data_IF_641676581343
#
_entry.id   IF_641676581343
#
_cell.length_a   1.000
_cell.length_b   1.000
_cell.length_c   1.000
_cell.angle_alpha   90.00
_cell.angle_beta   90.00
_cell.angle_gamma   90.00
#
_symmetry.space_group_name_H-M   'P 1'
#
loop_
_entity.id
_entity.type
_entity.pdbx_description
1 polymer ?
#
# COMPACT_ATOMS: atom_id res chain seq x y z
N UNK A 1 -25.05 17.31 -28.92
CA UNK A 1 -23.91 18.18 -28.23
C UNK A 1 -24.32 16.92 -26.73
N UNK A 2 -22.68 16.61 -26.62
CA UNK A 2 -22.61 15.83 -25.08
C UNK A 2 -21.71 16.62 -23.61
N UNK A 3 -22.57 16.03 -23.28
CA UNK A 3 -21.58 16.95 -21.39
C UNK A 3 -21.70 16.07 -20.75
N UNK A 4 -20.69 15.99 -19.92
CA UNK A 4 -20.14 14.74 -19.11
C UNK A 4 -20.29 15.72 -17.59
N UNK A 5 -20.70 14.84 -16.35
CA UNK A 5 -21.12 15.21 -15.50
C UNK A 5 -19.78 14.40 -14.74
N UNK A 6 -19.28 14.68 -13.84
CA UNK A 6 -18.20 14.58 -12.95
C UNK A 6 -18.94 14.57 -11.44
N UNK A 7 -19.41 13.84 -10.81
CA UNK A 7 -19.13 14.16 -9.57
C UNK A 7 -18.81 13.79 -8.21
N UNK A 8 -18.01 14.22 -7.43
CA UNK A 8 -17.16 13.75 -6.85
C UNK A 8 -17.94 14.10 -5.05
N UNK A 9 -19.00 14.07 -5.17
CA UNK A 9 -19.77 13.09 -3.86
C UNK A 9 -19.82 12.12 -3.23
N UNK A 10 -20.48 11.96 -2.07
CA UNK A 10 -20.16 10.48 -1.74
C UNK A 10 -21.41 9.33 -2.11
N UNK A 11 -22.02 10.19 -2.48
CA UNK A 11 -23.47 9.43 -2.75
C UNK A 11 -24.63 9.28 -1.71
N UNK A 12 -24.28 10.09 -0.69
CA UNK A 12 -25.49 10.12 0.03
C UNK A 12 -26.95 10.32 -0.68
N UNK A 13 -27.96 9.76 0.19
CA UNK A 13 -29.20 10.32 -0.55
C UNK A 13 -29.70 12.10 0.25
N UNK A 14 -29.58 12.76 1.13
CA UNK A 14 -29.56 14.11 1.30
C UNK A 14 -28.34 14.28 0.77
N UNK A 15 -27.83 14.23 -0.27
CA UNK A 15 -26.49 15.47 -1.06
C UNK A 15 -26.89 16.57 -1.65
N UNK A 16 -27.25 17.69 -1.29
CA UNK A 16 -27.29 18.75 -1.90
C UNK A 16 -27.04 18.68 -3.42
N UNK A 17 -25.63 18.80 -3.83
CA UNK A 17 -25.20 18.88 -4.71
C UNK A 17 -25.74 17.47 -5.78
N UNK A 18 -26.71 16.42 -5.47
CA UNK A 18 -26.98 15.38 -6.02
C UNK A 18 -28.10 16.43 -6.67
N UNK A 19 -29.03 16.47 -5.91
CA UNK A 19 -30.34 17.52 -6.07
C UNK A 19 -29.89 18.35 -7.37
N UNK A 20 -29.31 18.82 -7.39
CA UNK A 20 -28.88 19.64 -8.38
C UNK A 20 -28.16 19.53 -9.68
N UNK A 21 -27.47 18.25 -9.86
CA UNK A 21 -26.92 17.80 -10.90
C UNK A 21 -28.13 17.40 -11.88
N UNK A 22 -28.98 16.10 -10.77
CA UNK A 22 -30.12 15.47 -11.07
C UNK A 22 -30.95 17.06 -12.27
N UNK A 23 -31.40 18.35 -11.72
CA UNK A 23 -32.22 19.01 -12.01
C UNK A 23 -31.20 19.77 -13.84
N UNK A 24 -30.36 20.29 -12.66
CA UNK A 24 -29.19 20.45 -14.59
C UNK A 24 -29.53 18.37 -15.31
N UNK A 25 -29.54 17.55 -15.38
CA UNK A 25 -29.56 16.35 -16.34
C UNK A 25 -31.03 16.88 -16.88
N UNK A 26 -32.26 17.02 -16.28
CA UNK A 26 -33.22 17.15 -16.79
C UNK A 26 -33.85 17.98 -17.67
N UNK A 27 -33.06 18.99 -17.36
CA UNK A 27 -33.42 20.58 -18.36
C UNK A 27 -32.18 20.50 -19.04
N UNK A 28 -31.13 19.54 -19.65
CA UNK A 28 -30.16 19.73 -20.11
C UNK A 28 -31.00 18.40 -21.63
N UNK A 29 -31.35 17.62 -20.71
CA UNK A 29 -32.44 16.27 -21.31
C UNK A 29 -33.56 17.37 -22.07
N UNK A 30 -34.08 17.54 -21.80
CA UNK A 30 -35.08 18.65 -22.24
C UNK A 30 -34.30 19.68 -23.38
N UNK A 31 -33.48 20.14 -23.49
CA UNK A 31 -32.83 20.69 -24.41
C UNK A 31 -32.00 19.59 -25.40
N UNK A 32 -32.34 18.62 -25.59
CA UNK A 32 -31.94 17.18 -26.11
C UNK A 32 -30.31 17.25 -26.31
N UNK A 33 -29.69 17.56 -24.80
CA UNK A 33 -28.51 17.40 -24.82
C UNK A 33 -28.34 15.72 -24.74
N UNK A 34 -27.62 15.56 -24.92
CA UNK A 34 -26.67 13.52 -24.28
C UNK A 34 -25.92 13.83 -22.62
N UNK A 35 -26.57 13.71 -21.92
CA UNK A 35 -25.85 14.30 -20.33
C UNK A 35 -25.02 12.27 -20.00
N UNK A 36 -23.80 12.43 -19.91
CA UNK A 36 -23.32 11.36 -19.16
C UNK A 36 -22.97 11.37 -17.69
N UNK A 37 -23.67 10.78 -16.87
CA UNK A 37 -22.71 10.83 -15.02
C UNK A 37 -21.84 9.88 -14.79
N UNK A 38 -20.55 10.33 -14.12
CA UNK A 38 -19.50 9.99 -13.67
C UNK A 38 -19.64 10.32 -12.29
N UNK A 39 -20.05 9.10 -11.78
CA UNK A 39 -19.77 9.08 -9.94
C UNK A 39 -18.56 8.37 -9.56
N UNK A 40 -17.71 9.56 -9.29
CA UNK A 40 -16.60 9.10 -8.59
C UNK A 40 -15.99 8.02 -7.58
N UNK A 41 -17.29 8.24 -6.83
CA UNK A 41 -17.32 7.16 -5.58
C UNK A 41 -17.49 5.87 -5.80
N UNK A 42 -17.71 5.71 -7.06
CA UNK A 42 -18.07 4.53 -7.74
C UNK A 42 -17.14 3.77 -8.65
N UNK A 43 -16.39 5.02 -9.55
CA UNK A 43 -15.12 4.61 -10.39
C UNK A 43 -14.30 4.85 -9.32
N UNK A 44 -13.67 4.66 -8.67
CA UNK A 44 -12.45 5.02 -7.84
C UNK A 44 -11.15 4.41 -8.20
N UNK A 45 -10.92 3.30 -8.41
CA UNK A 45 -10.00 2.34 -9.77
C UNK A 45 -9.50 2.56 -10.93
N UNK A 46 -10.95 3.58 -11.61
CA UNK A 46 -11.14 3.98 -12.73
C UNK A 46 -10.80 5.78 -13.74
N UNK A 47 -10.45 6.00 -11.79
CA UNK A 47 -10.69 7.31 -12.26
C UNK A 47 -9.43 7.77 -13.24
N UNK A 48 -8.15 6.95 -13.03
CA UNK A 48 -7.12 7.21 -14.06
C UNK A 48 -7.37 7.18 -15.07
N UNK A 49 -8.49 6.29 -16.51
CA UNK A 49 -9.04 6.52 -17.23
C UNK A 49 -10.26 7.52 -17.96
N UNK A 50 -10.77 7.61 -16.56
CA UNK A 50 -12.07 8.85 -16.85
C UNK A 50 -11.62 10.29 -17.63
N UNK A 51 -9.87 10.61 -17.08
CA UNK A 51 -9.87 11.64 -18.66
C UNK A 51 -10.03 11.45 -20.35
N UNK A 52 -9.93 10.69 -20.45
CA UNK A 52 -10.59 9.58 -22.22
C UNK A 52 -11.80 9.95 -22.41
N UNK A 53 -12.76 10.39 -21.63
CA UNK A 53 -13.78 9.94 -21.58
C UNK A 53 -14.36 12.16 -22.19
N UNK A 54 -13.48 12.38 -21.58
CA UNK A 54 -13.85 13.98 -22.48
C UNK A 54 -13.64 14.34 -23.70
N UNK A 55 -12.59 13.61 -24.30
CA UNK A 55 -12.40 13.56 -25.31
C UNK A 55 -13.69 13.39 -26.79
N UNK A 56 -14.90 12.89 -26.23
CA UNK A 56 -16.19 12.55 -26.84
C UNK A 56 -16.57 13.98 -26.43
N UNK A 57 -16.88 14.82 -24.98
CA UNK A 57 -17.65 15.44 -24.70
C UNK A 57 -17.62 16.92 -25.28
N UNK A 58 -18.10 17.55 -25.23
CA UNK A 58 -18.65 19.41 -26.09
C UNK A 58 -17.96 20.27 -24.67
N UNK A 59 -18.49 19.62 -23.40
CA UNK A 59 -18.37 20.13 -22.20
C UNK A 59 -18.55 19.51 -20.87
N UNK A 60 -18.16 19.81 -19.83
CA UNK A 60 -17.96 18.91 -18.65
C UNK A 60 -18.75 19.82 -17.03
N UNK A 61 -19.30 19.39 -16.35
CA UNK A 61 -19.93 19.50 -15.19
C UNK A 61 -18.93 19.31 -14.00
N UNK A 62 -18.26 19.87 -13.70
CA UNK A 62 -17.41 19.50 -12.19
C UNK A 62 -18.34 19.54 -10.43
N UNK A 63 -18.87 18.68 -9.89
CA UNK A 63 -20.01 18.58 -9.21
C UNK A 63 -19.42 17.93 -8.31
N UNK A 64 -19.12 18.76 -6.76
CA UNK A 64 -18.67 18.50 -5.29
C UNK A 64 -19.89 18.63 -4.19
N UNK A 65 -19.52 18.20 -3.06
CA UNK A 65 -19.83 18.57 -2.23
C UNK A 65 -19.06 18.83 -1.08
N UNK A 66 -19.32 19.54 -0.25
CA UNK A 66 -18.04 20.55 0.43
C UNK A 66 -18.85 20.06 2.32
N UNK A 67 -18.02 19.26 2.79
CA UNK A 67 -18.69 18.38 3.82
C UNK A 67 -17.40 18.80 5.21
N UNK A 68 -16.22 19.74 4.19
CA UNK A 68 -15.39 20.15 5.70
C UNK A 68 -14.84 21.39 5.23
N UNK A 69 -13.42 21.31 4.58
CA UNK A 69 -13.10 22.09 4.22
C UNK A 69 -12.76 22.78 2.82
N UNK A 70 -13.26 21.84 1.89
CA UNK A 70 -12.57 21.69 0.37
C UNK A 70 -13.32 20.59 -0.26
N UNK A 71 -12.91 20.18 -1.57
CA UNK A 71 -12.93 19.75 -2.78
C UNK A 71 -12.50 18.50 -1.92
N UNK A 72 -13.52 17.68 -2.54
CA UNK A 72 -13.74 15.85 -2.14
C UNK A 72 -12.20 15.30 -2.85
N UNK A 73 -11.63 14.49 -2.19
CA UNK A 73 -10.50 13.22 -2.70
C UNK A 73 -10.42 13.08 -4.16
N UNK A 74 -11.93 13.12 -4.35
CA UNK A 74 -12.30 11.63 -5.58
C UNK A 74 -12.06 12.77 -6.58
N UNK A 75 -12.48 13.90 -6.84
CA UNK A 75 -12.70 15.08 -7.97
C UNK A 75 -11.42 16.07 -7.16
N UNK A 76 -10.03 15.79 -6.36
CA UNK A 76 -8.81 15.94 -6.72
C UNK A 76 -8.21 15.07 -7.81
N UNK A 77 -8.31 13.62 -7.24
CA UNK A 77 -7.60 12.41 -7.27
C UNK A 77 -8.41 12.69 -9.28
N UNK A 78 -9.07 12.67 -9.92
CA UNK A 78 -9.67 13.11 -11.25
C UNK A 78 -8.95 14.37 -11.84
N UNK A 79 -8.59 15.38 -10.89
CA UNK A 79 -8.16 16.51 -11.73
C UNK A 79 -6.40 16.37 -12.11
N UNK A 80 -6.26 15.48 -11.03
CA UNK A 80 -4.53 14.94 -11.02
C UNK A 80 -4.61 14.33 -12.38
N UNK A 81 -5.61 12.88 -12.59
CA UNK A 81 -5.68 12.17 -13.45
C UNK A 81 -5.90 13.19 -15.05
N UNK A 82 -6.42 14.16 -14.78
CA UNK A 82 -6.64 14.94 -16.02
C UNK A 82 -5.25 15.31 -16.40
N UNK A 83 -4.21 15.79 -15.43
CA UNK A 83 -2.85 16.76 -15.54
C UNK A 83 -2.28 15.44 -16.07
N UNK A 84 -2.53 14.46 -16.02
CA UNK A 84 -1.40 13.25 -15.99
C UNK A 84 -1.63 12.16 -17.45
N UNK A 85 -2.81 12.31 -17.93
CA UNK A 85 -3.53 11.53 -18.73
C UNK A 85 -4.62 11.83 -19.88
N UNK A 86 -5.25 13.69 -19.30
CA UNK A 86 -5.71 14.41 -20.25
C UNK A 86 -4.93 14.57 -21.09
N UNK A 87 -6.07 14.47 -22.13
CA UNK A 87 -5.97 14.94 -23.75
C UNK A 87 -5.64 16.93 -23.72
N UNK A 88 -4.48 17.23 -23.79
CA UNK A 88 -4.27 18.71 -23.40
C UNK A 88 -5.12 19.59 -24.44
N UNK A 89 -4.94 19.42 -26.17
CA UNK A 89 -5.71 19.99 -27.06
C UNK A 89 -6.90 20.05 -26.63
N UNK A 90 -7.88 18.80 -26.35
CA UNK A 90 -9.24 18.77 -25.91
C UNK A 90 -9.65 19.49 -25.03
N UNK A 91 -8.83 19.06 -23.86
CA UNK A 91 -8.81 20.59 -22.50
C UNK A 91 -8.86 21.43 -23.42
N UNK A 92 -8.14 22.07 -23.98
CA UNK A 92 -7.95 23.85 -24.49
C UNK A 92 -9.17 24.20 -24.95
N UNK A 93 -10.10 23.39 -25.79
CA UNK A 93 -11.12 23.53 -26.07
C UNK A 93 -12.54 23.35 -25.33
N UNK A 94 -12.27 22.67 -24.49
CA UNK A 94 -13.56 21.89 -23.54
C UNK A 94 -14.01 23.28 -22.35
N UNK A 95 -15.15 23.61 -22.47
CA UNK A 95 -16.33 24.42 -21.45
C UNK A 95 -16.17 23.75 -19.93
N UNK A 96 -16.17 23.82 -18.96
CA UNK A 96 -16.04 23.86 -17.54
C UNK A 96 -17.27 24.44 -16.83
N UNK A 97 -18.42 23.80 -16.19
CA UNK A 97 -19.33 24.11 -15.00
C UNK A 97 -18.74 23.71 -13.99
N UNK A 98 -18.44 24.56 -12.70
CA UNK A 98 -18.41 24.02 -11.12
C UNK A 98 -19.70 24.39 -10.14
N UNK A 99 -20.19 22.89 -10.02
CA UNK A 99 -21.03 22.74 -9.21
C UNK A 99 -20.68 22.69 -7.66
N UNK A 100 -20.87 23.53 -6.69
CA UNK A 100 -20.34 22.96 -5.38
C UNK A 100 -21.53 23.69 -4.54
N UNK A 101 -21.90 22.82 -3.48
CA UNK A 101 -23.15 22.22 -2.45
C UNK A 101 -22.03 22.41 -1.18
N UNK A 102 -22.47 22.92 -0.51
CA UNK A 102 -21.89 22.58 0.88
C UNK A 102 -23.22 22.42 1.83
N UNK A 103 -22.97 21.35 2.71
CA UNK A 103 -23.27 21.54 4.35
C UNK A 103 -22.96 22.43 5.40
N UNK A 104 -21.98 22.37 5.14
CA UNK A 104 -21.02 23.80 6.09
C UNK A 104 -20.64 24.77 5.29
N UNK A 105 -19.57 25.57 5.94
CA UNK A 105 -18.67 26.80 4.63
C UNK A 105 -17.62 25.91 3.64
N UNK A 106 -17.76 26.84 3.01
CA UNK A 106 -16.32 26.60 2.13
C UNK A 106 -16.51 26.76 0.85
N UNK A 107 -18.37 26.15 0.08
CA UNK A 107 -18.50 26.19 -1.28
C UNK A 107 -18.19 26.88 -2.49
N UNK A 108 -17.54 28.34 -2.23
CA UNK A 108 -17.17 29.74 -2.99
C UNK A 108 -15.32 29.17 -2.84
N UNK A 109 -15.01 28.82 -1.82
CA UNK A 109 -13.59 29.04 -2.31
C UNK A 109 -13.53 27.47 -2.89
N UNK A 110 -14.09 26.43 -2.76
CA UNK A 110 -13.67 24.81 -3.18
C UNK A 110 -14.60 24.91 -4.72
N UNK A 111 -15.50 26.14 -5.10
CA UNK A 111 -15.65 26.59 -6.68
C UNK A 111 -14.72 27.01 -7.36
N UNK A 112 -14.00 28.07 -6.66
CA UNK A 112 -12.88 28.92 -7.12
C UNK A 112 -11.84 28.20 -7.47
N UNK A 113 -11.59 27.28 -6.68
CA UNK A 113 -10.74 26.03 -6.71
C UNK A 113 -10.63 25.10 -8.00
N UNK A 114 -12.06 24.71 -8.06
CA UNK A 114 -12.41 24.04 -9.11
C UNK A 114 -12.07 24.72 -10.60
N UNK A 115 -12.57 26.41 -10.62
CA UNK A 115 -12.27 26.93 -11.60
C UNK A 115 -10.65 26.82 -11.59
N UNK A 116 -10.04 27.73 -10.88
CA UNK A 116 -8.69 27.48 -11.20
C UNK A 116 -7.65 26.27 -11.48
N UNK A 117 -8.23 25.37 -10.62
CA UNK A 117 -7.57 24.09 -11.76
C UNK A 117 -7.84 23.26 -12.93
N UNK A 118 -9.02 23.84 -13.52
CA UNK A 118 -9.33 24.03 -14.80
C UNK A 118 -8.25 24.74 -15.83
N UNK A 119 -8.86 26.03 -15.36
CA UNK A 119 -7.78 26.96 -16.08
C UNK A 119 -6.59 26.49 -15.82
N UNK A 120 -6.06 25.81 -14.89
CA UNK A 120 -4.64 25.79 -15.29
C UNK A 120 -4.17 24.44 -16.40
N UNK A 121 -5.42 23.67 -16.08
CA UNK A 121 -5.03 22.27 -17.12
C UNK A 121 -5.25 22.77 -18.48
N UNK A 122 -6.05 24.19 -18.78
CA UNK A 122 -5.76 24.82 -19.68
C UNK A 122 -7.37 24.80 -20.78
N UNK A 123 -8.14 24.53 -19.98
CA UNK A 123 -9.63 24.39 -20.10
C UNK A 123 -10.59 25.64 -20.03
N UNK A 124 -11.72 26.10 -20.24
CA UNK A 124 -12.59 27.18 -20.34
C UNK A 124 -13.35 27.36 -19.41
N UNK A 125 -13.15 27.66 -18.30
CA UNK A 125 -14.23 28.02 -16.67
C UNK A 125 -15.41 28.58 -17.25
N UNK A 126 -16.80 28.40 -16.92
CA UNK A 126 -18.22 28.79 -17.61
C UNK A 126 -18.72 29.27 -16.12
N UNK A 127 -19.52 30.29 -15.98
CA UNK A 127 -20.11 30.23 -14.90
C UNK A 127 -20.45 29.41 -13.87
N UNK A 128 -20.25 29.22 -13.16
CA UNK A 128 -21.03 27.78 -12.42
C UNK A 128 -22.08 28.44 -10.96
N UNK A 129 -22.18 27.58 -10.58
CA UNK A 129 -23.35 27.28 -8.98
C UNK A 129 -22.53 26.96 -7.49
N UNK A 130 -22.84 27.86 -6.77
CA UNK A 130 -22.98 27.27 -5.55
C UNK A 130 -23.27 27.85 -4.11
N UNK A 131 -23.68 26.93 -3.48
CA UNK A 131 -24.43 27.48 -2.39
C UNK A 131 -24.04 26.46 -1.11
N UNK A 132 -24.98 26.85 0.18
CA UNK A 132 -24.81 26.52 1.13
C UNK A 132 -26.32 26.03 1.43
N UNK A 133 -26.64 24.23 1.91
CA UNK A 133 -28.18 23.62 2.22
C UNK A 133 -27.87 23.42 3.79
N UNK A 134 -28.78 24.00 4.43
CA UNK A 134 -28.78 23.25 5.51
C UNK A 134 -30.38 22.43 6.11
N UNK A 135 -31.33 22.52 5.36
CA UNK A 135 -32.43 21.76 5.06
C UNK A 135 -32.24 21.39 3.83
N UNK A 136 -32.73 20.24 3.52
CA UNK A 136 -32.95 19.54 2.06
C UNK A 136 -33.94 20.01 1.84
N UNK A 137 -35.06 19.47 2.45
CA UNK A 137 -36.56 19.59 1.94
C UNK A 137 -37.15 20.57 1.49
N UNK A 138 -36.66 21.58 2.13
CA UNK A 138 -36.63 23.54 2.06
C UNK A 138 -35.81 23.66 0.89
N UNK A 139 -34.90 23.00 0.75
CA UNK A 139 -33.71 23.37 -0.83
C UNK A 139 -34.79 22.58 -1.88
N UNK A 140 -35.04 21.33 -1.52
CA UNK A 140 -36.25 21.04 -3.15
C UNK A 140 -37.31 21.59 -3.13
N UNK A 141 -38.09 22.05 -2.43
CA UNK A 141 -39.27 22.56 -2.51
C UNK A 141 -39.48 24.22 -3.10
N UNK A 142 -38.35 24.93 -2.41
CA UNK A 142 -38.20 26.37 -3.08
C UNK A 142 -37.89 26.43 -4.76
N UNK A 143 -39.03 26.94 -5.40
CA UNK A 143 -39.26 26.95 -6.66
C UNK A 143 -38.08 28.06 -6.87
N UNK A 144 -37.90 29.52 -6.61
CA UNK A 144 -36.72 30.17 -6.88
C UNK A 144 -34.77 29.75 -6.91
N UNK A 145 -35.29 28.72 -5.97
CA UNK A 145 -34.00 28.22 -6.50
C UNK A 145 -33.50 26.95 -7.30
N UNK A 146 -34.93 26.26 -7.86
CA UNK A 146 -34.82 25.81 -9.00
C UNK A 146 -34.92 26.56 -10.12
N UNK A 147 -35.43 27.87 -10.38
CA UNK A 147 -35.19 28.40 -11.03
C UNK A 147 -33.98 28.91 -11.64
N UNK A 148 -32.89 29.40 -10.06
CA UNK A 148 -31.51 29.86 -10.40
C UNK A 148 -31.06 28.66 -11.10
N UNK A 149 -30.92 27.55 -10.57
CA UNK A 149 -30.31 26.43 -11.26
C UNK A 149 -30.63 26.21 -12.94
N UNK A 150 -31.76 26.30 -13.16
CA UNK A 150 -32.36 26.05 -14.98
C UNK A 150 -31.55 27.22 -15.64
N UNK A 151 -31.55 28.40 -15.25
CA UNK A 151 -31.14 29.32 -15.62
C UNK A 151 -29.89 29.63 -16.34
N UNK A 152 -29.21 28.95 -14.43
CA UNK A 152 -27.13 28.64 -14.75
C UNK A 152 -27.24 27.28 -15.65
N UNK A 153 -28.21 26.08 -15.77
CA UNK A 153 -27.93 25.00 -17.13
C UNK A 153 -28.07 25.42 -18.43
N UNK A 154 -28.94 26.93 -18.84
CA UNK A 154 -29.44 26.87 -19.71
C UNK A 154 -28.30 28.12 -20.18
N UNK A 155 -27.55 28.82 -19.38
CA UNK A 155 -26.26 29.48 -19.79
C UNK A 155 -25.65 28.86 -19.84
N UNK A 156 -25.17 27.50 -19.20
CA UNK A 156 -23.99 26.24 -19.83
C UNK A 156 -24.18 25.96 -21.11
N UNK A 157 -25.51 25.49 -21.40
CA UNK A 157 -26.04 25.10 -22.65
C UNK A 157 -25.85 26.63 -23.95
N UNK A 158 -25.71 27.14 -23.67
CA UNK A 158 -25.83 28.31 -24.37
C UNK A 158 -23.96 29.17 -24.37
N UNK A 159 -23.48 29.17 -23.38
CA UNK A 159 -21.70 29.09 -24.05
C UNK A 159 -21.20 28.01 -24.32
N UNK A 160 -21.42 27.01 -24.80
CA UNK A 160 -21.09 25.29 -25.03
C UNK A 160 -21.43 25.80 -26.61
N UNK A 161 -22.64 25.53 -27.16
CA UNK A 161 -23.32 25.76 -28.15
C UNK A 161 -22.93 27.20 -28.86
N UNK A 162 -23.11 28.32 -28.37
CA UNK A 162 -22.64 29.64 -28.90
C UNK A 162 -20.84 29.65 -29.04
N UNK A 163 -20.25 28.87 -28.75
CA UNK A 163 -18.74 28.65 -28.39
C UNK A 163 -18.08 29.75 -28.07
N UNK A 164 -18.69 30.63 -26.94
CA UNK A 164 -18.56 31.98 -26.28
C UNK A 164 -17.18 32.06 -25.74
N UNK A 165 -16.62 33.03 -26.13
CA UNK A 165 -14.69 33.40 -25.56
C UNK A 165 -15.04 33.92 -24.56
N UNK A 166 -13.88 33.34 -24.05
CA UNK A 166 -14.05 34.02 -22.43
C UNK A 166 -12.52 34.73 -22.73
N UNK A 167 -12.40 36.03 -21.77
CA UNK A 167 -11.12 36.57 -21.67
C UNK A 167 -10.16 36.04 -21.33
N UNK A 168 -8.73 36.09 -22.08
CA UNK A 168 -7.18 35.45 -21.22
C UNK A 168 -7.18 35.88 -19.82
N UNK A 169 -7.42 34.55 -18.82
CA UNK A 169 -6.30 34.66 -17.33
C UNK A 169 -5.02 34.36 -17.36
N UNK A 170 -4.55 35.13 -16.47
CA UNK A 170 -2.94 34.78 -15.76
C UNK A 170 -2.49 33.41 -15.91
N UNK A 171 -3.74 32.66 -14.96
CA UNK A 171 -3.22 30.96 -15.05
C UNK A 171 -3.25 30.25 -16.63
N UNK A 172 -3.84 31.03 -17.81
CA UNK A 172 -3.46 30.65 -18.79
C UNK A 172 -2.41 31.37 -19.31
N UNK A 173 -2.14 32.62 -18.74
CA UNK A 173 -0.36 32.85 -19.69
C UNK A 173 0.45 32.35 -19.14
N UNK A 174 0.46 31.89 -16.97
CA UNK A 174 1.45 31.65 -16.97
C UNK A 174 1.73 29.81 -17.63
N UNK A 175 0.72 29.03 -17.69
CA UNK A 175 0.98 27.70 -18.94
C UNK A 175 2.22 27.90 -19.42
N UNK A 176 1.73 28.55 -20.86
CA UNK A 176 2.57 29.05 -22.18
C UNK A 176 4.13 29.49 -21.37
N UNK A 177 4.48 29.87 -20.28
CA UNK A 177 5.72 30.45 -19.45
C UNK A 177 6.48 28.89 -18.93
N UNK A 178 5.37 28.70 -18.22
CA UNK A 178 5.73 27.31 -17.27
C UNK A 178 6.04 25.58 -17.75
N UNK A 179 5.24 25.82 -18.83
CA UNK A 179 5.48 24.40 -19.37
C UNK A 179 6.92 23.87 -20.16
N UNK A 180 7.58 24.73 -19.54
CA UNK A 180 9.28 23.90 -20.11
C UNK A 180 9.58 22.78 -19.16
N UNK A 181 8.68 22.16 -18.06
CA UNK A 181 9.13 21.15 -17.69
C UNK A 181 8.79 19.77 -18.46
N UNK A 182 9.51 19.00 -18.45
CA UNK A 182 9.84 18.15 -19.77
C UNK A 182 8.74 16.66 -19.57
N UNK A 183 7.67 17.59 -19.79
CA UNK A 183 6.43 16.34 -20.09
C UNK A 183 6.63 16.00 -21.62
N UNK A 184 7.37 14.71 -21.25
CA UNK A 184 7.79 13.91 -22.60
C UNK A 184 6.18 14.03 -23.05
N UNK A 185 6.34 14.54 -24.71
CA UNK A 185 4.77 14.78 -25.05
C UNK A 185 4.44 13.32 -25.91
N UNK A 186 3.65 12.62 -25.12
CA UNK A 186 3.06 11.81 -25.28
C UNK A 186 1.68 11.79 -26.22
N UNK A 187 2.05 10.89 -26.92
CA UNK A 187 0.45 11.08 -28.13
C UNK A 187 -0.88 10.96 -27.37
N UNK A 188 -1.52 11.37 -28.04
CA UNK A 188 -2.87 10.89 -27.21
C UNK A 188 -3.03 9.62 -27.35
N UNK A 189 -2.88 8.59 -28.11
CA UNK A 189 -2.52 7.11 -28.15
C UNK A 189 -1.89 6.48 -26.65
N UNK A 190 -0.69 7.19 -26.51
CA UNK A 190 0.24 6.75 -25.67
C UNK A 190 -0.28 6.90 -24.01
N UNK A 191 -0.87 8.18 -24.03
CA UNK A 191 -1.65 8.57 -23.02
C UNK A 191 -2.19 8.08 -22.44
N UNK A 192 -3.92 7.66 -23.26
CA UNK A 192 -5.08 6.22 -23.11
C UNK A 192 -4.04 5.28 -22.60
N UNK A 193 -3.19 4.80 -23.69
CA UNK A 193 -2.59 3.69 -22.79
C UNK A 193 -1.82 3.52 -21.65
N UNK A 194 -1.03 4.58 -21.21
CA UNK A 194 -0.93 4.54 -19.83
C UNK A 194 -1.75 5.21 -18.66
N UNK A 195 -2.65 5.56 -18.49
CA UNK A 195 -4.10 5.74 -18.15
C UNK A 195 -4.60 4.07 -17.80
N UNK A 196 -4.71 3.09 -19.26
CA UNK A 196 -5.21 1.92 -19.02
C UNK A 196 -4.16 1.34 -18.03
N UNK A 197 -2.86 1.18 -18.06
CA UNK A 197 -1.97 0.60 -17.63
C UNK A 197 -1.82 0.92 -15.88
N UNK A 198 -2.10 2.73 -15.84
CA UNK A 198 -2.06 2.96 -14.25
C UNK A 198 -3.45 2.52 -13.57
N UNK A 199 -4.98 2.22 -14.01
CA UNK A 199 -5.73 1.50 -13.87
C UNK A 199 -5.71 0.17 -13.22
N UNK A 200 -4.67 -1.01 -14.18
CA UNK A 200 -4.83 -1.82 -14.34
C UNK A 200 -4.16 -2.78 -13.21
N UNK A 201 -5.32 -3.09 -12.52
CA UNK A 201 -5.44 -3.62 -11.15
C UNK A 201 -4.16 -5.62 -11.51
N UNK A 202 -4.57 -5.95 -12.31
CA UNK A 202 -3.63 -7.51 -13.04
C UNK A 202 -2.24 -7.08 -12.92
N UNK A 203 -1.50 -5.82 -12.86
CA UNK A 203 0.04 -5.80 -12.13
C UNK A 203 -0.06 -5.74 -11.12
N UNK A 204 -0.63 -5.21 -9.96
CA UNK A 204 -0.81 -5.28 -8.78
C UNK A 204 -1.12 -6.81 -7.93
N UNK A 205 -2.37 -7.49 -9.02
CA UNK A 205 -2.61 -8.90 -8.23
C UNK A 205 -1.66 -9.84 -8.88
N UNK A 206 -0.62 -9.74 -9.66
CA UNK A 206 0.30 -10.76 -10.65
C UNK A 206 1.69 -10.23 -9.59
N UNK A 207 1.52 -8.95 -8.75
CA UNK A 207 2.78 -8.68 -7.86
C UNK A 207 2.13 -9.72 -6.68
N UNK A 208 0.63 -9.29 -6.13
CA UNK A 208 0.45 -10.17 -5.23
C UNK A 208 0.13 -11.29 -4.92
N UNK A 209 0.20 -12.10 -5.88
CA UNK A 209 0.32 -13.91 -6.64
C UNK A 209 1.63 -13.61 -6.49
N UNK A 210 2.68 -13.45 -7.14
CA UNK A 210 4.02 -13.31 -7.26
C UNK A 210 4.87 -13.28 -5.64
N UNK A 211 4.46 -11.99 -4.88
CA UNK A 211 4.44 -11.90 -3.29
C UNK A 211 4.18 -13.65 -2.98
N UNK A 212 3.11 -13.95 -2.80
CA UNK A 212 2.95 -14.99 -2.47
C UNK A 212 3.39 -16.68 -2.66
N UNK A 213 3.60 -16.74 -4.12
CA UNK A 213 4.24 -17.58 -4.26
C UNK A 213 5.71 -17.88 -4.26
N UNK A 214 6.28 -16.49 -4.36
CA UNK A 214 7.54 -15.90 -3.41
C UNK A 214 7.74 -16.64 -1.95
N UNK A 215 6.75 -15.93 -1.41
CA UNK A 215 6.70 -16.32 0.17
C UNK A 215 6.54 -17.79 0.38
N UNK A 216 5.69 -18.38 -0.54
CA UNK A 216 5.41 -19.88 -0.35
C UNK A 216 6.87 -20.82 -0.50
N UNK A 217 7.58 -20.36 -1.75
CA UNK A 217 8.79 -20.65 -2.36
C UNK A 217 9.78 -20.65 -0.89
N UNK A 218 10.01 -19.87 -0.34
CA UNK A 218 10.81 -18.76 0.75
C UNK A 218 10.23 -20.08 1.70
N UNK A 219 9.38 -20.08 1.99
CA UNK A 219 8.72 -20.86 3.11
C UNK A 219 8.85 -22.43 2.74
N UNK A 220 9.00 -23.42 1.62
CA UNK A 220 8.86 -24.36 1.31
C UNK A 220 10.70 -24.48 0.47
N UNK A 221 11.40 -23.83 0.69
CA UNK A 221 13.08 -23.42 1.13
C UNK A 221 13.73 -23.49 2.33
N UNK A 222 12.28 -23.18 3.20
CA UNK A 222 12.86 -22.43 4.61
C UNK A 222 12.56 -24.05 5.51
N UNK A 223 11.64 -24.77 4.89
CA UNK A 223 10.97 -26.21 5.05
C UNK A 223 12.19 -27.18 4.44
N UNK A 224 12.82 -27.15 3.27
CA UNK A 224 14.21 -27.35 3.01
C UNK A 224 15.87 -27.16 3.16
N UNK A 225 15.82 -25.97 4.40
CA UNK A 225 16.63 -25.60 4.87
C UNK A 225 17.23 -25.98 6.44
N UNK A 226 16.10 -26.26 7.20
CA UNK A 226 16.18 -27.29 8.12
C UNK A 226 17.27 -28.09 8.39
N UNK A 227 18.29 -28.52 7.35
CA UNK A 227 19.44 -29.30 7.15
C UNK A 227 20.76 -28.47 7.69
N UNK A 228 21.01 -27.52 7.35
CA UNK A 228 22.11 -26.88 7.37
C UNK A 228 22.49 -26.15 8.62
N UNK A 229 21.56 -25.55 9.32
CA UNK A 229 22.06 -25.43 11.76
C UNK A 229 22.34 -26.35 12.17
N UNK A 230 21.82 -27.65 11.44
CA UNK A 230 22.41 -28.93 12.29
C UNK A 230 24.30 -29.40 12.04
N UNK A 231 24.87 -28.72 11.49
CA UNK A 231 26.30 -29.44 11.26
C UNK A 231 27.16 -28.37 11.86
N UNK A 232 26.53 -27.23 12.23
CA UNK A 232 27.80 -26.43 12.56
C UNK A 232 28.02 -26.70 14.52
N UNK A 233 27.04 -27.27 14.98
CA UNK A 233 27.52 -28.02 16.61
C UNK A 233 28.16 -29.55 15.82
N UNK A 234 28.29 -29.79 15.02
CA UNK A 234 28.96 -31.48 14.90
C UNK A 234 30.30 -30.99 14.98
N UNK A 235 30.79 -29.59 13.77
CA UNK A 235 31.65 -29.16 13.63
C UNK A 235 32.76 -28.75 15.16
N UNK A 236 31.61 -27.84 15.46
CA UNK A 236 32.13 -27.10 17.15
C UNK A 236 33.10 -28.53 17.69
N UNK A 237 32.50 -29.53 17.97
CA UNK A 237 32.66 -30.55 19.00
C UNK A 237 33.68 -31.33 18.54
N UNK A 238 33.75 -31.38 16.84
CA UNK A 238 34.84 -32.04 16.45
C UNK A 238 36.45 -31.41 16.31
N UNK A 239 35.93 -30.21 16.48
CA UNK A 239 37.45 -29.40 16.66
C UNK A 239 37.88 -28.69 17.77
N UNK A 240 37.08 -29.19 19.03
CA UNK A 240 37.62 -28.66 20.31
C UNK A 240 37.91 -30.02 21.34
N UNK A 241 37.48 -31.23 20.65
CA UNK A 241 38.00 -32.68 21.33
C UNK A 241 39.23 -32.45 21.28
N UNK A 242 39.94 -32.82 22.90
CA UNK A 242 41.20 -32.99 23.47
C UNK A 242 41.05 -34.49 24.48
N UNK A 243 41.47 -35.42 23.26
CA UNK A 243 41.81 -36.84 24.12
C UNK A 243 42.80 -37.14 25.65
N UNK A 244 42.09 -36.44 26.51
CA UNK A 244 43.21 -36.91 27.72
C UNK A 244 42.78 -38.37 28.51
N UNK A 245 42.94 -39.21 28.29
CA UNK A 245 42.84 -40.54 28.56
C UNK A 245 41.55 -41.42 27.66
N UNK A 246 41.76 -42.47 28.06
CA UNK A 246 40.74 -43.83 27.66
C UNK A 246 39.05 -43.70 28.59
N UNK A 247 38.18 -42.58 28.28
CA UNK A 247 37.19 -42.81 28.35
C UNK A 247 36.17 -43.15 27.68
N UNK A 248 35.41 -43.66 28.16
CA UNK A 248 34.42 -44.36 27.32
C UNK A 248 33.00 -43.73 28.03
N UNK A 249 32.16 -42.98 26.72
CA UNK A 249 30.69 -42.43 27.69
C UNK A 249 29.96 -41.68 26.39
N UNK A 250 28.21 -42.00 26.69
CA UNK A 250 27.90 -41.66 25.76
C UNK A 250 26.71 -40.67 26.36
N UNK A 251 26.51 -39.55 25.39
CA UNK A 251 25.84 -37.96 26.44
C UNK A 251 25.02 -38.04 25.09
N UNK A 252 23.80 -37.16 25.37
CA UNK A 252 22.58 -37.49 24.81
C UNK A 252 22.06 -35.84 25.44
N UNK A 253 22.20 -34.80 24.48
CA UNK A 253 21.61 -33.58 24.66
C UNK A 253 20.38 -33.56 23.68
N UNK A 254 19.66 -32.67 24.56
CA UNK A 254 18.15 -32.51 24.06
C UNK A 254 17.58 -31.22 24.44
N UNK A 255 18.14 -30.39 23.17
CA UNK A 255 18.14 -28.80 23.15
C UNK A 255 16.77 -28.41 23.43
N UNK A 256 16.47 -27.73 23.81
CA UNK A 256 15.10 -26.65 23.90
C UNK A 256 14.31 -26.02 22.68
N UNK A 257 13.92 -26.04 21.67
CA UNK A 257 13.54 -25.76 20.43
C UNK A 257 13.95 -26.45 19.12
N UNK A 258 14.40 -27.34 19.53
CA UNK A 258 15.30 -28.77 18.08
C UNK A 258 14.51 -30.14 18.77
N UNK A 259 13.76 -30.78 17.55
CA UNK A 259 13.42 -32.01 17.38
C UNK A 259 13.61 -32.98 17.71
N UNK A 260 15.34 -32.90 17.05
CA UNK A 260 16.33 -33.94 17.44
C UNK A 260 16.97 -33.79 18.75
N UNK A 261 17.53 -34.60 19.43
CA UNK A 261 18.57 -34.80 20.50
C UNK A 261 19.89 -35.05 19.56
N UNK A 262 20.55 -34.43 19.97
CA UNK A 262 22.67 -34.31 19.69
C UNK A 262 22.66 -35.58 20.76
N UNK A 263 23.27 -36.35 19.89
CA UNK A 263 24.06 -37.67 20.88
C UNK A 263 25.37 -37.13 20.58
N UNK A 264 26.65 -37.33 21.53
CA UNK A 264 27.85 -37.62 21.63
C UNK A 264 28.53 -39.23 22.05
N UNK A 265 28.99 -39.73 21.65
CA UNK A 265 29.60 -40.58 21.99
C UNK A 265 31.20 -40.85 21.67
N UNK A 266 32.08 -41.04 23.03
CA UNK A 266 33.35 -41.40 23.16
C UNK A 266 33.70 -42.92 23.37
N UNK A 267 34.25 -43.16 22.48
CA UNK A 267 34.95 -44.74 22.75
C UNK A 267 36.10 -44.84 21.99
N UNK A 268 36.96 -45.36 22.80
CA UNK A 268 38.55 -45.38 22.60
C UNK A 268 38.91 -44.19 21.40
N UNK A 269 39.15 -42.87 22.78
CA UNK A 269 39.57 -41.45 22.07
C UNK A 269 39.08 -41.50 20.73
N UNK A 270 38.01 -42.07 20.33
CA UNK A 270 37.69 -41.43 19.03
C UNK A 270 36.42 -40.93 19.18
N UNK A 271 35.60 -39.49 18.90
CA UNK A 271 34.50 -38.83 19.11
C UNK A 271 33.48 -39.28 17.63
N UNK A 272 32.17 -39.84 17.98
CA UNK A 272 31.16 -39.96 17.04
C UNK A 272 30.17 -39.00 17.68
N UNK A 273 29.79 -37.57 16.85
CA UNK A 273 28.61 -36.74 17.41
C UNK A 273 27.95 -37.18 15.85
N UNK A 274 26.41 -37.24 16.47
CA UNK A 274 25.02 -37.09 15.56
C UNK A 274 24.20 -36.82 15.83
N UNK A 275 23.07 -36.37 15.45
CA UNK A 275 21.86 -36.29 15.82
C UNK A 275 20.99 -37.79 15.27
N UNK A 276 20.42 -37.67 16.87
CA UNK A 276 19.32 -38.81 16.60
C UNK A 276 18.74 -39.79 17.68
N UNK A 277 18.31 -41.07 18.08
CA UNK A 277 17.49 -42.04 19.05
C UNK A 277 18.30 -41.97 19.79
N UNK A 278 18.91 -42.26 20.57
CA UNK A 278 19.53 -43.83 21.41
C UNK A 278 18.96 -43.64 22.04
N UNK A 279 18.77 -45.09 22.80
CA UNK A 279 17.61 -45.68 23.66
C UNK A 279 18.23 -45.38 25.00
N UNK A 280 19.35 -45.82 25.28
CA UNK A 280 20.20 -45.89 26.61
C UNK A 280 21.71 -45.34 26.63
N UNK A 281 21.29 -44.11 26.89
CA UNK A 281 22.55 -42.77 27.02
C UNK A 281 22.78 -42.81 28.35
N UNK A 282 24.26 -42.90 29.13
CA UNK A 282 24.68 -42.78 29.93
C UNK A 282 24.61 -41.48 31.06
N UNK A 283 24.59 -40.37 30.29
CA UNK A 283 23.98 -39.24 30.75
C UNK A 283 22.95 -38.34 29.59
N UNK A 284 21.55 -38.01 30.10
CA UNK A 284 20.76 -37.23 29.72
C UNK A 284 20.95 -35.52 29.77
N UNK A 285 21.25 -34.90 29.32
CA UNK A 285 21.24 -33.23 29.34
C UNK A 285 20.01 -32.50 28.64
N UNK A 286 19.27 -31.52 29.40
CA UNK A 286 18.54 -30.58 28.51
C UNK A 286 19.27 -29.26 28.57
N UNK A 287 19.39 -28.52 27.50
CA UNK A 287 19.96 -27.52 27.62
C UNK A 287 19.10 -26.69 26.77
N UNK A 288 19.16 -25.26 27.02
CA UNK A 288 18.67 -24.24 25.70
C UNK A 288 20.07 -23.81 24.78
N UNK A 289 19.52 -23.18 23.85
CA UNK A 289 20.49 -22.84 22.24
C UNK A 289 21.43 -21.75 22.91
N UNK A 290 20.56 -20.75 23.76
CA UNK A 290 21.83 -19.61 24.23
C UNK A 290 22.54 -20.19 24.69
N UNK A 291 22.14 -21.14 26.09
CA UNK A 291 23.15 -21.56 26.90
C UNK A 291 24.05 -22.61 26.22
N UNK A 292 24.02 -23.62 25.22
CA UNK A 292 25.37 -24.19 24.37
C UNK A 292 25.85 -23.36 23.61
N UNK A 293 25.65 -22.02 22.82
CA UNK A 293 26.39 -21.52 22.83
C UNK A 293 27.23 -20.54 23.31
N UNK A 294 27.13 -20.19 24.23
CA UNK A 294 27.95 -19.76 25.57
C UNK A 294 28.65 -20.85 26.10
N UNK A 295 28.49 -22.18 25.62
CA UNK A 295 29.68 -22.94 26.35
C UNK A 295 30.43 -23.18 25.22
N UNK A 296 30.03 -23.33 23.92
CA UNK A 296 30.67 -23.46 22.81
C UNK A 296 31.79 -22.43 23.02
N UNK A 297 31.40 -21.05 22.90
CA UNK A 297 32.12 -19.92 23.03
C UNK A 297 33.16 -19.72 23.86
N UNK A 298 33.12 -20.34 25.27
CA UNK A 298 34.23 -20.72 26.37
C UNK A 298 33.76 -19.94 27.22
N UNK A 299 33.00 -18.55 26.45
CA UNK A 299 32.19 -18.02 28.58
C UNK A 299 32.05 -19.15 29.53
N UNK A 300 31.11 -20.27 29.30
CA UNK A 300 30.35 -21.37 30.44
C UNK A 300 30.67 -22.59 30.56
N UNK A 301 31.03 -22.94 31.34
CA UNK A 301 31.47 -24.91 31.35
C UNK A 301 30.51 -25.56 31.66
N UNK A 302 30.23 -26.73 31.22
CA UNK A 302 29.18 -27.78 31.10
C UNK A 302 28.29 -27.69 32.97
N UNK A 303 29.56 -28.05 33.46
CA UNK A 303 29.56 -27.70 35.33
C UNK A 303 28.95 -26.91 35.98
N UNK A 304 29.37 -25.31 35.17
CA UNK A 304 28.83 -24.14 35.83
C UNK A 304 27.46 -24.03 34.97
N UNK A 305 26.46 -24.42 34.17
CA UNK A 305 25.21 -24.45 33.47
C UNK A 305 24.58 -25.14 34.31
N UNK A 306 25.05 -26.14 34.65
CA UNK A 306 24.41 -27.26 35.28
C UNK A 306 24.04 -26.52 37.29
N UNK A 307 24.73 -25.98 37.71
CA UNK A 307 25.23 -24.91 39.52
C UNK A 307 24.69 -23.92 38.78
N UNK A 308 24.10 -23.19 37.80
CA UNK A 308 23.48 -21.89 37.96
C UNK A 308 21.86 -22.64 37.39
N UNK A 309 21.62 -23.56 37.29
CA UNK A 309 20.17 -24.18 36.93
C UNK A 309 20.14 -24.07 35.28
N UNK A 310 20.46 -23.68 34.52
CA UNK A 310 20.15 -23.20 33.45
C UNK A 310 20.56 -24.80 32.20
N UNK A 311 21.35 -25.92 32.97
CA UNK A 311 21.19 -27.70 32.64
C UNK A 311 20.19 -28.36 33.13
N UNK A 312 19.79 -28.91 32.68
CA UNK A 312 19.08 -30.14 33.59
C UNK A 312 19.78 -31.07 33.18
N UNK A 313 20.27 -32.38 34.05
CA UNK A 313 21.18 -33.46 33.78
C UNK A 313 20.70 -34.83 34.53
N UNK A 314 20.39 -35.89 34.04
CA UNK A 314 19.85 -36.98 34.47
C UNK A 314 20.82 -38.35 34.14
N UNK A 315 21.65 -38.63 34.46
CA UNK A 315 22.80 -39.22 34.64
C UNK A 315 23.78 -39.43 35.88
N UNK A 316 24.73 -40.85 35.47
CA UNK A 316 26.27 -40.53 36.60
C UNK A 316 26.95 -39.14 36.04
N UNK A 317 26.37 -38.50 37.40
CA UNK A 317 27.23 -36.99 37.57
C UNK A 317 28.73 -37.29 37.46
N UNK A 318 29.72 -38.00 37.16
CA UNK A 318 30.97 -38.43 37.34
C UNK A 318 31.61 -38.34 35.75
N UNK A 319 30.44 -38.39 34.81
CA UNK A 319 30.71 -38.50 33.34
C UNK A 319 30.53 -37.33 33.00
N UNK A 320 29.63 -36.35 33.65
CA UNK A 320 29.46 -35.10 33.06
C UNK A 320 30.87 -34.22 33.63
N UNK A 321 31.57 -34.51 34.64
CA UNK A 321 32.81 -34.09 35.11
C UNK A 321 33.81 -34.36 33.93
N UNK A 322 33.68 -35.13 33.56
CA UNK A 322 34.60 -35.73 32.02
C UNK A 322 34.37 -35.15 30.88
N UNK A 323 33.36 -34.96 30.48
CA UNK A 323 32.55 -34.00 29.88
C UNK A 323 33.65 -32.64 29.21
N UNK A 324 33.44 -31.72 30.95
CA UNK A 324 34.39 -30.30 30.51
C UNK A 324 35.86 -30.69 30.31
N UNK A 325 36.31 -32.13 30.43
CA UNK A 325 37.86 -32.40 30.67
C UNK A 325 38.32 -32.67 29.04
N UNK A 326 37.19 -33.40 28.68
CA UNK A 326 37.23 -33.94 27.27
C UNK A 326 37.07 -32.96 26.50
N UNK A 327 36.40 -32.10 26.67
CA UNK A 327 36.66 -31.03 25.45
C UNK A 327 36.89 -29.18 25.83
N UNK A 328 38.34 -28.89 25.42
CA UNK A 328 38.75 -28.12 26.39
C UNK A 328 37.66 -26.51 25.06
N UNK A 329 36.89 -26.22 25.66
CA UNK A 329 36.09 -25.22 24.89
C UNK A 329 36.85 -23.52 25.78
N UNK A 330 37.71 -23.90 27.54
CA UNK A 330 37.82 -22.30 27.92
C UNK A 330 39.38 -21.66 27.21
N UNK A 331 39.38 -21.10 26.38
CA UNK A 331 40.18 -20.30 26.20
C UNK A 331 41.08 -19.71 27.40
N UNK A 332 42.46 -20.17 27.52
CA UNK A 332 43.25 -19.37 28.09
C UNK A 332 43.57 -18.00 28.57
N UNK A 333 42.71 -17.87 29.32
CA UNK A 333 43.21 -16.05 30.13
C UNK A 333 42.40 -15.37 31.15
N UNK A 334 42.09 -15.62 32.00
CA UNK A 334 41.69 -14.58 32.74
C UNK A 334 41.52 -15.12 34.24
N UNK A 335 42.21 -14.71 35.26
CA UNK A 335 42.28 -14.82 37.16
C UNK A 335 41.60 -13.97 37.11
N UNK A 336 40.31 -14.12 38.04
CA UNK A 336 39.93 -13.51 39.59
C UNK A 336 38.92 -14.64 40.35
#
# INVERSE_FOLDING_TARGET
>A
MKINIYYGGRGILDDPTLFVINKMTEVLTELNVQVERFPLYELRNQITSLPASINEADGIVLATTVEWYGVGGYMMQFLDACWLYGNKEKISRTYMCPVVMSLSSGEREAKTNLQVAWEILGGLPCSGLCGYVDDMTSFELNKDYINIIEKKTENLYRTISQKMHSLPSSNQAVKQIVGGTKNIPLTPQETEQLSKYASDEQYVQQQKEDIQELSSLFKGMLEKKDVDVSRQFISDFEDHFAPEGTVNASYKFMIEDRKKPLIVEIVDSKLKCYYGSLDSPDILCKIKPEVLEHIIAGQMSFQRAFMTGDMQVKGDFRILLLLDQVFTFLGSEGEF
#
